data_IF_443810908930
#
_entry.id   IF_443810908930
#
_cell.length_a   1.000
_cell.length_b   1.000
_cell.length_c   1.000
_cell.angle_alpha   90.00
_cell.angle_beta   90.00
_cell.angle_gamma   90.00
#
_symmetry.space_group_name_H-M   'P 1'
#
loop_
_entity.id
_entity.type
_entity.pdbx_description
1 polymer ?
#
# COMPACT_ATOMS: atom_id res chain seq x y z
N UNK A 1 -18.24 8.48 -10.31
CA UNK A 1 -17.08 9.07 -9.58
C UNK A 1 -16.10 7.91 -9.44
N UNK A 2 -15.22 7.08 -10.57
CA UNK A 2 -14.60 5.79 -9.97
C UNK A 2 -13.25 6.64 -9.49
N UNK A 3 -13.33 7.18 -8.01
CA UNK A 3 -11.92 7.65 -7.45
C UNK A 3 -11.25 5.91 -7.39
N UNK A 4 -9.93 5.83 -8.03
CA UNK A 4 -9.09 4.56 -7.91
C UNK A 4 -8.10 4.98 -6.12
N UNK A 5 -8.27 4.45 -5.36
CA UNK A 5 -7.61 4.96 -4.11
C UNK A 5 -6.22 4.03 -4.31
N UNK A 6 -5.64 3.27 -5.09
CA UNK A 6 -4.45 2.51 -5.49
C UNK A 6 -4.36 2.43 -6.74
N UNK A 7 -3.31 2.77 -7.25
CA UNK A 7 -3.08 2.81 -9.14
C UNK A 7 -2.79 1.04 -8.99
N UNK A 8 -2.38 0.43 -10.51
CA UNK A 8 -2.01 -0.54 -10.25
C UNK A 8 -0.62 -1.17 -9.90
N UNK A 9 0.54 -0.15 -10.17
CA UNK A 9 1.76 0.08 -9.38
C UNK A 9 1.86 0.10 -8.47
N UNK A 10 0.91 0.82 -7.21
CA UNK A 10 0.81 0.33 -6.20
C UNK A 10 0.37 -0.60 -5.74
N UNK A 11 -0.39 -1.08 -6.18
CA UNK A 11 -1.32 -2.76 -5.73
C UNK A 11 0.07 -3.66 -6.14
N UNK A 12 0.95 -3.52 -7.10
CA UNK A 12 1.83 -4.37 -7.34
C UNK A 12 2.98 -4.45 -6.53
N UNK A 13 3.41 -3.28 -6.20
CA UNK A 13 4.39 -2.78 -5.34
C UNK A 13 3.71 -3.29 -3.85
N UNK A 14 2.77 -3.49 -3.48
CA UNK A 14 2.07 -4.18 -2.00
C UNK A 14 2.29 -5.23 -2.12
N UNK A 15 1.77 -5.53 -3.04
CA UNK A 15 2.07 -7.15 -3.26
C UNK A 15 3.45 -7.66 -3.21
N UNK A 16 4.22 -7.39 -3.83
CA UNK A 16 5.95 -7.64 -3.82
C UNK A 16 6.34 -7.21 -2.28
N UNK A 17 6.05 -5.99 -1.64
CA UNK A 17 6.61 -5.85 0.01
C UNK A 17 5.41 -7.28 0.86
N UNK A 18 4.60 -7.33 0.43
CA UNK A 18 3.84 -8.47 1.30
C UNK A 18 4.72 -9.97 0.97
N UNK A 19 4.97 -10.32 0.00
CA UNK A 19 5.37 -11.63 -0.39
C UNK A 19 7.11 -11.60 0.10
N UNK A 20 7.35 -10.56 -0.03
CA UNK A 20 9.03 -9.88 0.84
C UNK A 20 9.19 -10.61 1.95
N UNK A 21 7.75 -9.33 2.74
CA UNK A 21 7.54 -10.00 4.25
C UNK A 21 7.80 -11.68 4.66
N UNK A 22 6.89 -12.43 3.89
CA UNK A 22 6.59 -13.56 3.79
C UNK A 22 4.75 -13.68 4.53
N UNK A 23 4.00 -12.93 3.79
CA UNK A 23 3.06 -12.98 4.00
C UNK A 23 1.92 -12.77 2.87
N UNK A 24 1.05 -13.44 3.00
CA UNK A 24 -0.14 -13.80 1.64
C UNK A 24 -1.33 -12.83 2.20
N UNK A 25 -2.22 -12.60 1.23
CA UNK A 25 -2.99 -11.91 1.28
C UNK A 25 -4.47 -12.09 2.94
N UNK A 26 -4.12 -13.58 3.10
CA UNK A 26 -4.82 -13.89 3.69
C UNK A 26 -4.44 -13.96 5.22
N UNK A 27 -2.95 -14.10 5.37
CA UNK A 27 -2.56 -14.00 6.25
C UNK A 27 -2.61 -12.20 6.77
N UNK A 28 -2.15 -11.48 5.99
CA UNK A 28 -2.27 -10.17 6.19
C UNK A 28 -3.45 -9.82 6.59
N UNK A 29 -4.52 -10.10 5.84
CA UNK A 29 -5.59 -9.79 6.19
C UNK A 29 -6.25 -10.47 7.52
N UNK A 30 -5.99 -11.53 8.05
CA UNK A 30 -6.01 -12.20 9.37
C UNK A 30 -4.93 -11.26 10.46
N UNK A 31 -4.12 -10.49 10.21
CA UNK A 31 -3.86 -9.46 11.01
C UNK A 31 -3.57 -8.87 10.97
N UNK A 32 -4.44 -7.93 10.69
CA UNK A 32 -5.22 -7.12 10.38
C UNK A 32 -6.60 -7.10 10.45
N UNK A 33 -6.80 -8.11 11.20
CA UNK A 33 -8.48 -8.31 11.42
C UNK A 33 -9.29 -7.93 10.51
N UNK A 34 -9.24 -7.98 9.46
CA UNK A 34 -9.92 -7.66 8.09
C UNK A 34 -10.41 -9.27 7.25
N UNK A 35 -11.39 -9.38 6.83
CA UNK A 35 -11.45 -9.91 5.86
C UNK A 35 -10.85 -9.84 4.75
N UNK A 36 -10.33 -11.23 3.84
CA UNK A 36 -9.44 -11.70 2.86
C UNK A 36 -10.36 -10.54 1.32
N UNK A 37 -11.52 -10.84 1.08
CA UNK A 37 -12.60 -9.66 0.32
C UNK A 37 -12.08 -8.27 0.42
N UNK A 38 -12.56 -8.06 2.09
CA UNK A 38 -12.07 -6.42 2.26
C UNK A 38 -10.80 -5.89 1.72
N UNK A 39 -9.84 -6.84 2.02
CA UNK A 39 -8.23 -6.32 1.74
C UNK A 39 -8.04 -6.62 0.08
N UNK A 40 -8.83 -7.59 -0.51
CA UNK A 40 -8.41 -7.63 -2.03
C UNK A 40 -9.18 -6.37 -2.88
N UNK A 41 -10.43 -5.68 -2.10
CA UNK A 41 -10.64 -4.76 -2.53
C UNK A 41 -10.10 -3.39 -2.43
N UNK A 42 -9.46 -3.50 -1.21
CA UNK A 42 -8.63 -2.21 -1.16
C UNK A 42 -7.31 -2.40 -1.76
N UNK A 43 -6.59 -3.60 -1.71
CA UNK A 43 -5.41 -3.06 -2.50
C UNK A 43 -5.69 -3.28 -4.54
N UNK A 44 -7.17 -3.84 -4.65
CA UNK A 44 -7.52 -3.01 -5.99
C UNK A 44 -7.74 -1.83 -6.24
N UNK A 45 -7.79 -1.06 -5.13
CA UNK A 45 -7.96 0.22 -5.36
C UNK A 45 -9.27 0.80 -5.07
N UNK A 46 -10.34 -0.50 -5.07
CA UNK A 46 -11.89 0.26 -5.17
C UNK A 46 -12.58 0.54 -3.95
N UNK A 47 -11.59 0.54 -2.30
CA UNK A 47 -11.48 0.86 -1.00
C UNK A 47 -10.52 1.65 -0.79
N UNK A 48 -11.03 2.72 0.34
CA UNK A 48 -9.48 3.45 0.46
C UNK A 48 -8.98 2.81 1.80
N UNK A 49 -7.63 2.87 2.05
CA UNK A 49 -7.04 2.17 3.22
C UNK A 49 -7.42 3.75 4.40
N UNK A 50 -7.81 2.70 5.55
CA UNK A 50 -7.91 4.24 6.62
C UNK A 50 -6.22 4.29 6.66
N UNK A 51 -5.82 5.42 7.56
CA UNK A 51 -4.98 5.55 8.06
C UNK A 51 -4.73 4.62 9.42
N UNK A 52 -4.83 4.41 10.02
CA UNK A 52 -4.89 3.22 10.92
C UNK A 52 -4.52 1.96 10.18
N UNK A 53 -5.10 1.74 9.24
CA UNK A 53 -4.94 0.17 8.41
C UNK A 53 -3.61 0.57 7.67
N UNK A 54 -3.13 1.75 7.39
CA UNK A 54 -1.82 2.07 6.69
C UNK A 54 -0.58 2.07 7.41
N UNK A 55 -1.30 2.59 8.71
CA UNK A 55 0.12 2.13 9.62
C UNK A 55 0.12 1.23 10.49
N UNK A 56 -0.96 0.04 10.33
CA UNK A 56 -1.00 -1.19 10.96
C UNK A 56 0.17 -2.39 9.87
N UNK A 57 -0.36 -1.69 8.77
CA UNK A 57 0.29 -2.80 7.69
C UNK A 57 2.03 -2.24 7.57
N UNK A 58 2.24 -1.16 7.90
CA UNK A 58 3.53 -0.26 7.60
C UNK A 58 4.65 -1.29 8.95
N UNK A 59 3.76 -1.49 9.91
CA UNK A 59 4.23 -2.06 11.12
C UNK A 59 4.69 -3.57 10.92
N UNK A 60 3.67 -4.29 10.29
CA UNK A 60 3.41 -5.65 10.29
C UNK A 60 4.68 -5.86 8.92
N UNK A 61 4.61 -5.21 8.13
CA UNK A 61 5.63 -5.46 6.81
C UNK A 61 6.62 -5.02 7.20
N UNK A 62 7.09 -3.69 8.43
CA UNK A 62 8.15 -3.52 8.34
C UNK A 62 8.46 -2.66 7.40
N UNK A 63 8.26 -2.15 6.89
CA UNK A 63 7.94 -1.04 5.78
C UNK A 63 7.33 0.37 5.72
N UNK A 64 7.98 1.63 5.28
CA UNK A 64 7.45 2.42 5.71
C UNK A 64 6.29 2.87 4.91
N UNK A 65 4.97 3.42 5.20
CA UNK A 65 3.99 3.38 4.67
C UNK A 65 3.92 4.76 3.40
N UNK A 66 4.50 5.81 3.37
CA UNK A 66 4.64 6.28 2.22
C UNK A 66 5.59 5.59 0.95
N UNK A 67 6.62 4.58 1.15
CA UNK A 67 6.97 3.53 0.12
C UNK A 67 5.31 2.66 -0.36
N UNK A 68 5.18 2.26 0.41
CA UNK A 68 3.72 1.65 -0.27
C UNK A 68 2.70 2.35 -0.31
N UNK A 69 2.29 3.14 0.04
CA UNK A 69 1.11 4.21 -0.73
C UNK A 69 0.98 5.39 -1.28
N UNK A 70 2.27 6.08 -1.13
CA UNK A 70 2.70 7.21 -1.82
C UNK A 70 4.19 7.01 -2.59
N UNK A 71 4.35 5.83 -2.84
CA UNK A 71 5.62 5.48 -3.29
C UNK A 71 6.17 5.96 -4.97
N UNK A 72 4.98 6.50 -5.50
CA UNK A 72 5.11 7.59 -6.49
C UNK A 72 5.20 8.96 -6.53
N UNK A 73 4.88 9.50 -5.00
CA UNK A 73 5.70 10.87 -4.97
C UNK A 73 7.38 11.47 -4.81
N UNK A 74 7.88 10.60 -4.66
CA UNK A 74 9.86 10.50 -4.53
C UNK A 74 10.27 11.02 -6.01
N UNK A 75 9.74 11.02 -7.02
CA UNK A 75 10.05 11.47 -7.82
C UNK A 75 10.14 13.11 -7.57
N UNK A 76 11.44 13.18 -7.15
CA UNK A 76 11.56 14.33 -6.31
C UNK A 76 11.61 15.44 -7.63
N UNK A 77 11.15 16.11 -7.69
CA UNK A 77 11.29 17.52 -8.48
C UNK A 77 11.97 18.59 -8.04
N UNK A 78 13.46 17.75 -7.66
CA UNK A 78 15.37 18.13 -7.78
C UNK A 78 15.46 17.92 -9.23
N UNK A 79 15.23 18.45 -10.01
CA UNK A 79 16.18 19.22 -10.95
C UNK A 79 15.76 20.44 -11.56
N UNK A 80 15.45 21.25 -10.66
CA UNK A 80 15.71 22.88 -11.40
C UNK A 80 15.71 23.84 -10.29
N UNK A 81 17.39 24.14 -9.51
CA UNK A 81 17.97 24.87 -8.81
C UNK A 81 19.29 24.34 -9.22
N UNK A 82 19.55 24.94 -10.49
CA UNK A 82 20.89 25.22 -10.63
C UNK A 82 21.14 25.87 -12.33
N UNK A 83 21.23 26.97 -12.48
CA UNK A 83 21.57 28.15 -12.22
C UNK A 83 21.67 29.60 -13.18
#
# INVERSE_FOLDING_TARGET
>A
MNQQYMTKEETNRFKAYMVMAGYNITSLANKLNLSRESLSMRISGKIDFGRKEMADIANILRVDPNIIFFGHEVTLKETNRKG
#
